data_IF_136220707601
#
_entry.id   IF_136220707601
#
_cell.length_a   1.000
_cell.length_b   1.000
_cell.length_c   1.000
_cell.angle_alpha   90.00
_cell.angle_beta   90.00
_cell.angle_gamma   90.00
#
_symmetry.space_group_name_H-M   'P 1'
#
loop_
_entity.id
_entity.type
_entity.pdbx_description
1 polymer ?
#
# COMPACT_ATOMS: atom_id res chain seq x y z
N UNK A 1 -24.23 18.59 3.56
CA UNK A 1 -24.71 16.86 3.00
C UNK A 1 -24.28 16.39 2.84
N UNK A 2 -23.14 15.02 3.50
CA UNK A 2 -22.44 14.03 3.38
C UNK A 2 -23.32 12.77 2.00
N UNK A 3 -23.52 13.17 1.38
CA UNK A 3 -24.64 12.27 0.52
C UNK A 3 -23.78 11.38 0.07
N UNK A 4 -23.01 10.46 0.65
CA UNK A 4 -21.67 9.51 0.11
C UNK A 4 -20.97 8.57 0.91
N UNK A 5 -20.77 7.68 1.29
CA UNK A 5 -20.40 6.52 1.98
C UNK A 5 -18.75 6.50 1.64
N UNK A 6 -18.26 6.68 1.89
CA UNK A 6 -16.61 6.33 1.40
C UNK A 6 -15.82 4.95 2.42
N UNK A 7 -15.64 4.04 1.30
CA UNK A 7 -15.32 2.72 2.51
C UNK A 7 -14.22 2.07 1.64
N UNK A 8 -13.11 1.44 2.19
CA UNK A 8 -11.93 0.90 2.03
C UNK A 8 -11.57 -0.46 2.26
N UNK A 9 -11.25 -1.10 1.68
CA UNK A 9 -10.61 -2.34 2.25
C UNK A 9 -9.35 -2.42 1.68
N UNK A 10 -8.48 -3.12 2.49
CA UNK A 10 -6.78 -3.53 1.78
C UNK A 10 -6.62 -4.99 2.24
N UNK A 11 -6.13 -5.84 1.68
CA UNK A 11 -5.51 -7.23 1.55
C UNK A 11 -4.40 -7.16 1.71
N UNK A 12 -3.05 -6.79 2.33
CA UNK A 12 -1.77 -7.30 2.14
C UNK A 12 -1.54 -8.27 2.64
N UNK A 13 -0.65 -9.33 1.86
CA UNK A 13 0.08 -10.03 2.34
C UNK A 13 1.82 -10.61 1.81
N UNK A 14 2.17 -10.58 3.31
CA UNK A 14 3.65 -10.05 3.79
C UNK A 14 4.34 -11.80 3.14
N UNK A 15 5.04 -11.70 2.00
CA UNK A 15 5.48 -12.89 1.70
C UNK A 15 6.73 -13.29 2.92
N UNK A 16 7.30 -12.28 3.26
CA UNK A 16 8.68 -12.12 4.65
C UNK A 16 8.06 -12.88 5.90
N UNK A 17 6.56 -12.62 5.73
CA UNK A 17 5.78 -13.29 7.18
C UNK A 17 5.68 -14.69 6.87
N UNK A 18 5.63 -15.19 5.40
CA UNK A 18 5.18 -16.68 5.13
C UNK A 18 6.78 -17.33 5.38
N UNK A 19 7.45 -16.76 4.87
CA UNK A 19 8.75 -17.34 4.86
C UNK A 19 9.82 -16.98 6.15
N UNK A 20 8.85 -16.69 7.15
CA UNK A 20 10.15 -16.19 8.51
C UNK A 20 9.19 -17.15 9.38
N UNK A 21 7.81 -17.12 9.22
CA UNK A 21 6.85 -17.69 10.55
C UNK A 21 6.32 -18.93 9.83
N UNK A 22 6.14 -19.03 8.50
CA UNK A 22 5.02 -20.27 8.51
C UNK A 22 6.28 -21.64 7.36
N UNK A 23 6.91 -21.49 6.53
CA UNK A 23 7.41 -22.05 5.92
C UNK A 23 8.06 -21.49 4.90
N UNK A 24 9.53 -21.51 5.16
CA UNK A 24 10.46 -21.38 4.42
C UNK A 24 10.61 -21.70 2.75
N UNK A 25 9.94 -20.70 2.01
CA UNK A 25 9.72 -21.38 0.47
C UNK A 25 11.16 -21.01 -0.46
N UNK A 26 11.79 -20.80 0.11
CA UNK A 26 13.29 -20.77 -0.26
C UNK A 26 13.54 -19.72 -1.27
N UNK A 27 12.85 -18.54 -1.80
CA UNK A 27 12.87 -17.55 -2.76
C UNK A 27 14.44 -16.90 -2.28
N UNK A 28 15.10 -16.51 -3.44
CA UNK A 28 16.16 -15.92 -3.35
C UNK A 28 15.46 -13.99 -3.72
N UNK A 29 16.65 -13.70 -3.42
CA UNK A 29 16.53 -12.13 -3.59
C UNK A 29 16.47 -11.95 -5.03
N UNK A 30 15.78 -10.77 -5.20
CA UNK A 30 14.79 -9.75 -4.55
C UNK A 30 13.21 -10.95 -4.16
N UNK A 31 12.84 -11.57 -4.38
CA UNK A 31 11.26 -12.06 -4.19
C UNK A 31 11.59 -12.48 -2.90
N UNK A 32 12.64 -13.01 -1.96
CA UNK A 32 12.13 -12.83 -0.77
C UNK A 32 11.41 -11.50 0.16
N UNK A 33 11.64 -10.60 -0.51
CA UNK A 33 11.15 -9.40 0.20
C UNK A 33 9.71 -8.75 -0.66
N UNK A 34 9.18 -9.28 -1.00
CA UNK A 34 7.74 -8.71 -1.86
C UNK A 34 6.55 -8.85 -0.99
N UNK A 35 6.09 -7.98 -0.87
CA UNK A 35 4.42 -7.82 -0.26
C UNK A 35 3.91 -7.36 -1.17
N UNK A 36 2.93 -8.48 -2.04
CA UNK A 36 1.40 -8.30 -2.41
C UNK A 36 0.54 -8.10 -2.13
N UNK A 37 -0.34 -6.84 -2.50
CA UNK A 37 -1.38 -6.41 -1.72
C UNK A 37 -2.27 -5.79 -2.32
N UNK A 38 -3.65 -5.97 -2.32
CA UNK A 38 -4.76 -5.50 -3.02
C UNK A 38 -5.26 -4.56 -2.43
N UNK A 39 -5.91 -3.64 -2.86
CA UNK A 39 -6.42 -2.03 -2.50
C UNK A 39 -7.78 -2.18 -2.93
N UNK A 40 -9.02 -1.73 -2.38
CA UNK A 40 -10.41 -1.49 -2.91
C UNK A 40 -10.75 0.10 -2.14
N UNK A 41 -10.26 1.07 -2.69
CA UNK A 41 -11.28 2.37 -2.56
C UNK A 41 -11.98 2.31 -3.14
N UNK A 42 -13.30 2.62 -1.98
CA UNK A 42 -14.71 2.08 -2.77
C UNK A 42 -15.66 3.09 -2.20
N UNK A 43 -16.34 4.03 -3.59
CA UNK A 43 -17.57 5.21 -2.67
C UNK A 43 -18.80 5.03 -3.21
N UNK A 44 -19.69 5.08 -2.26
CA UNK A 44 -21.41 4.53 -2.50
C UNK A 44 -22.15 5.87 -2.35
N UNK A 45 -22.39 6.59 -3.29
CA UNK A 45 -23.37 7.10 -3.10
C UNK A 45 -25.08 6.90 -2.25
N UNK A 46 -25.18 7.54 -1.49
CA UNK A 46 -26.98 7.49 -0.88
C UNK A 46 -27.62 8.11 -0.88
N UNK A 47 -27.84 8.95 -2.04
CA UNK A 47 -28.42 10.04 -2.78
C UNK A 47 -29.87 8.75 -3.72
N UNK A 48 -30.95 9.78 -3.71
CA UNK A 48 -32.33 8.85 -4.20
C UNK A 48 -31.84 8.24 -5.84
N UNK A 49 -31.17 9.25 -6.41
CA UNK A 49 -31.18 9.37 -7.85
C UNK A 49 -30.01 8.21 -8.41
N UNK A 50 -28.50 7.85 -7.34
CA UNK A 50 -27.55 6.89 -7.94
C UNK A 50 -27.06 6.45 -6.88
N UNK A 51 -28.16 6.57 -5.96
CA UNK A 51 -28.32 5.13 -4.51
C UNK A 51 -27.74 3.90 -4.74
N UNK A 52 -26.94 3.35 -4.42
CA UNK A 52 -26.19 2.34 -4.17
C UNK A 52 -25.52 1.60 -5.66
N UNK A 53 -24.80 2.93 -6.45
CA UNK A 53 -23.97 2.74 -7.37
C UNK A 53 -22.51 3.02 -6.98
N UNK A 54 -21.89 1.85 -6.13
CA UNK A 54 -20.53 1.58 -5.61
C UNK A 54 -19.64 1.63 -6.78
N UNK A 55 -18.93 3.23 -6.73
CA UNK A 55 -17.55 3.43 -7.48
C UNK A 55 -16.47 3.22 -6.61
N UNK A 56 -15.34 3.03 -8.08
CA UNK A 56 -14.18 2.81 -6.96
C UNK A 56 -13.10 2.28 -7.81
N UNK A 57 -12.11 1.85 -7.31
CA UNK A 57 -11.13 1.11 -7.71
C UNK A 57 -10.79 -0.44 -7.33
N UNK A 58 -10.15 -1.43 -8.11
CA UNK A 58 -9.38 -2.03 -7.30
C UNK A 58 -7.81 -2.19 -7.79
N UNK A 59 -6.83 -1.91 -6.67
CA UNK A 59 -5.47 -2.05 -6.97
C UNK A 59 -4.85 -2.95 -6.09
N UNK A 60 -4.25 -3.67 -7.32
CA UNK A 60 -3.73 -5.09 -7.01
C UNK A 60 -2.24 -4.26 -7.06
N UNK A 61 -1.29 -4.86 -6.55
CA UNK A 61 0.01 -4.25 -6.00
C UNK A 61 1.45 -4.98 -5.60
N UNK A 62 2.42 -4.74 -5.67
CA UNK A 62 3.31 -5.74 -5.53
C UNK A 62 4.29 -4.22 -4.37
N UNK A 63 5.13 -4.78 -3.60
CA UNK A 63 5.88 -3.85 -2.84
C UNK A 63 7.05 -4.87 -2.89
N UNK A 64 8.18 -4.51 -3.12
CA UNK A 64 9.80 -4.35 -2.60
C UNK A 64 10.11 -3.85 -1.67
N UNK A 65 10.58 -4.37 -0.48
CA UNK A 65 10.86 -3.83 0.77
C UNK A 65 12.57 -4.25 0.87
N UNK A 66 13.23 -3.35 0.31
CA UNK A 66 14.52 -3.24 0.36
C UNK A 66 15.21 -2.93 1.93
N UNK A 67 16.63 -2.52 2.16
CA UNK A 67 16.64 -2.08 3.25
C UNK A 67 16.92 -0.65 3.62
N UNK A 68 17.01 0.18 2.09
CA UNK A 68 17.22 1.59 2.16
C UNK A 68 15.86 2.27 1.64
N UNK A 69 15.25 1.66 0.41
CA UNK A 69 13.97 2.06 0.22
C UNK A 69 13.05 0.54 -0.26
N UNK A 70 11.79 1.02 -0.33
CA UNK A 70 10.80 0.31 -0.70
C UNK A 70 10.22 0.86 -2.01
N UNK A 71 10.07 -0.18 -3.12
CA UNK A 71 9.30 0.62 -4.35
C UNK A 71 7.69 -0.43 -4.28
N UNK A 72 7.26 0.55 -4.97
CA UNK A 72 5.79 -0.50 -4.99
C UNK A 72 5.19 -0.17 -6.73
N UNK A 73 4.38 -0.75 -6.92
CA UNK A 73 3.74 -0.79 -7.83
C UNK A 73 2.44 -1.49 -8.10
N UNK A 74 1.10 -0.22 -8.18
CA UNK A 74 -0.23 -1.00 -8.46
C UNK A 74 -0.71 -0.66 -9.52
N UNK A 75 -1.42 -1.49 -9.81
CA UNK A 75 -2.67 -1.19 -11.23
C UNK A 75 -3.82 -0.58 -10.70
N UNK A 76 -4.38 0.56 -11.11
CA UNK A 76 -6.09 1.17 -10.46
C UNK A 76 -6.88 0.68 -11.89
N UNK A 77 -7.31 -0.20 -11.40
CA UNK A 77 -8.63 -0.80 -12.30
C UNK A 77 -9.81 -0.29 -11.67
N UNK A 78 -10.94 0.25 -12.99
CA UNK A 78 -12.25 0.83 -12.25
C UNK A 78 -13.16 -0.21 -12.16
N UNK A 79 -13.70 -0.68 -11.16
CA UNK A 79 -14.96 -1.72 -10.86
C UNK A 79 -16.09 -1.70 -11.58
N UNK A 80 -16.17 -0.51 -12.04
CA UNK A 80 -17.47 -0.07 -13.35
C UNK A 80 -17.32 0.84 -14.19
N UNK A 81 -18.24 1.11 -15.14
CA UNK A 81 -18.14 2.49 -16.27
C UNK A 81 -18.39 3.55 -16.05
N UNK A 82 -18.99 2.94 -15.04
CA UNK A 82 -19.25 5.01 -13.49
C UNK A 82 -18.26 5.39 -12.89
N UNK A 83 -17.20 5.02 -12.85
CA UNK A 83 -15.62 4.86 -12.14
C UNK A 83 -14.81 5.57 -13.03
N UNK A 84 -14.73 4.76 -14.36
CA UNK A 84 -14.08 5.15 -15.48
C UNK A 84 -13.78 3.98 -16.67
N UNK A 85 -13.21 4.27 -17.78
CA UNK A 85 -13.18 2.75 -18.82
C UNK A 85 -11.58 2.84 -19.04
N UNK A 86 -10.71 2.99 -17.91
CA UNK A 86 -9.51 3.07 -18.21
C UNK A 86 -8.25 2.58 -16.99
N UNK A 87 -7.42 1.47 -17.15
CA UNK A 87 -6.92 1.17 -16.17
C UNK A 87 -5.68 1.69 -15.99
N UNK A 88 -5.01 2.28 -14.54
CA UNK A 88 -4.13 3.28 -14.32
C UNK A 88 -2.70 2.64 -14.10
N UNK A 89 -1.86 2.71 -13.53
CA UNK A 89 -0.58 2.43 -13.09
C UNK A 89 -0.03 3.68 -12.22
N UNK A 90 0.17 3.39 -10.79
CA UNK A 90 0.98 3.78 -9.68
C UNK A 90 2.28 3.06 -9.66
N UNK A 91 3.46 3.89 -9.30
CA UNK A 91 4.41 3.79 -9.26
C UNK A 91 4.70 4.32 -7.63
N UNK A 92 5.33 3.44 -6.63
CA UNK A 92 5.59 4.42 -5.39
C UNK A 92 6.72 3.86 -4.97
N UNK A 93 7.79 5.04 -4.47
CA UNK A 93 9.21 5.28 -3.93
C UNK A 93 9.14 5.63 -2.51
N UNK A 94 9.14 4.91 -1.63
CA UNK A 94 9.35 5.19 0.07
C UNK A 94 11.21 4.75 0.16
N UNK A 95 11.94 6.30 0.57
CA UNK A 95 13.12 6.09 1.45
C UNK A 95 12.60 6.01 2.83
N UNK A 96 13.70 5.58 3.90
CA UNK A 96 13.50 5.21 4.97
C UNK A 96 14.84 6.15 5.31
N UNK A 97 14.03 7.24 6.40
CA UNK A 97 14.71 8.44 6.82
C UNK A 97 16.32 8.17 7.57
N UNK A 98 15.45 7.22 8.58
CA UNK A 98 16.57 6.32 9.69
C UNK A 98 17.78 5.68 9.14
N UNK A 99 17.13 4.66 8.05
CA UNK A 99 18.83 3.99 7.86
C UNK A 99 19.78 4.91 6.66
N UNK A 100 19.27 6.25 6.15
CA UNK A 100 20.11 6.80 5.04
C UNK A 100 21.17 7.61 5.98
N UNK A 101 20.96 7.98 6.91
CA UNK A 101 21.50 8.89 7.94
C UNK A 101 21.59 8.11 9.74
N UNK A 102 22.19 7.22 9.80
CA UNK A 102 22.68 6.84 11.23
C UNK A 102 23.09 7.13 12.05
N UNK A 103 23.75 8.63 11.82
CA UNK A 103 24.67 9.25 12.31
C UNK A 103 24.21 10.73 12.42
N UNK A 104 23.11 11.22 11.98
CA UNK A 104 22.96 12.30 11.71
C UNK A 104 21.19 13.01 12.65
N UNK A 105 20.62 12.14 12.65
CA UNK A 105 19.03 12.87 13.17
C UNK A 105 18.44 11.56 14.00
N UNK A 106 18.71 11.44 15.40
CA UNK A 106 18.54 10.70 16.68
C UNK A 106 19.19 10.85 18.17
N UNK A 107 20.56 11.79 18.09
CA UNK A 107 21.09 12.18 19.13
C UNK A 107 19.91 12.98 20.23
N UNK A 108 19.49 12.42 20.90
CA UNK A 108 18.33 13.55 22.35
C UNK A 108 19.50 14.02 21.95
N UNK A 109 18.55 15.45 21.63
CA UNK A 109 19.20 16.77 22.41
C UNK A 109 18.96 17.01 23.92
N UNK A 110 18.45 16.00 24.68
CA UNK A 110 18.58 16.27 26.38
C UNK A 110 18.78 15.14 26.59
N UNK A 111 20.13 14.88 27.15
CA UNK A 111 20.48 13.72 28.29
C UNK A 111 22.18 13.58 28.23
N UNK A 112 22.68 14.58 27.74
CA UNK A 112 23.93 15.21 28.36
C UNK A 112 23.84 16.16 29.17
N UNK A 113 24.16 15.99 30.67
CA UNK A 113 24.20 16.47 31.46
C UNK A 113 24.87 15.42 32.95
N UNK A 114 26.52 15.20 33.25
CA UNK A 114 26.99 14.72 34.08
C UNK A 114 26.86 12.90 34.61
#
# INVERSE_FOLDING_TARGET
>A
HPNVLQWGFALEYSIIYLEEQVKDIGLRAPFDRLIPLVEFPLETPLDRGQGGQTTGTINPGLIWAGKYFQVGAEAMIPVNSCTGSNVGVIAQLHFFVDDLFPHSIGRPLFGGNR
#
